data_IF_333201629398
#
_entry.id   IF_333201629398
#
_cell.length_a   1.000
_cell.length_b   1.000
_cell.length_c   1.000
_cell.angle_alpha   90.00
_cell.angle_beta   90.00
_cell.angle_gamma   90.00
#
_symmetry.space_group_name_H-M   'P 1'
#
loop_
_entity.id
_entity.type
_entity.pdbx_description
1 polymer ?
#
# COMPACT_ATOMS: atom_id res chain seq x y z
N UNK A 1 9.87 19.89 15.91
CA UNK A 1 8.49 18.63 15.52
C UNK A 1 7.19 19.78 14.77
N UNK A 2 7.08 20.91 14.73
CA UNK A 2 6.26 21.87 13.79
C UNK A 2 6.73 21.22 12.11
N UNK A 3 7.99 20.89 12.34
CA UNK A 3 8.59 21.07 10.66
C UNK A 3 8.64 19.72 10.59
N UNK A 4 8.96 18.82 10.97
CA UNK A 4 8.81 17.21 11.16
C UNK A 4 7.41 17.22 10.43
N UNK A 5 6.46 17.34 11.62
CA UNK A 5 5.09 16.98 11.13
C UNK A 5 4.39 17.88 9.59
N UNK A 6 4.75 18.93 9.83
CA UNK A 6 4.60 19.65 8.36
C UNK A 6 5.18 18.69 7.22
N UNK A 7 6.08 18.03 7.18
CA UNK A 7 7.00 17.64 6.12
C UNK A 7 6.22 16.37 6.34
N UNK A 8 5.54 15.27 7.18
CA UNK A 8 5.29 14.40 7.45
C UNK A 8 3.63 14.32 6.34
N UNK A 9 3.58 15.38 6.61
CA UNK A 9 1.66 15.39 6.17
C UNK A 9 1.75 15.91 4.67
N UNK A 10 2.60 16.37 4.01
CA UNK A 10 3.02 16.54 2.85
C UNK A 10 3.64 15.31 2.03
N UNK A 11 4.44 14.75 2.92
CA UNK A 11 4.59 13.70 2.29
C UNK A 11 3.09 12.01 1.96
N UNK A 12 2.88 12.09 3.28
CA UNK A 12 1.49 11.17 2.74
C UNK A 12 0.30 11.65 1.82
N UNK A 13 0.45 13.26 1.81
CA UNK A 13 -0.39 13.62 0.85
C UNK A 13 0.07 13.34 -1.08
N UNK A 14 1.13 13.32 -0.83
CA UNK A 14 1.93 12.60 -2.31
C UNK A 14 1.86 11.47 -2.88
N UNK A 15 1.83 10.57 -1.81
CA UNK A 15 1.25 9.05 -1.87
C UNK A 15 -0.11 9.16 -3.05
N UNK A 16 -1.58 8.97 -2.56
CA UNK A 16 -2.38 9.11 -3.66
C UNK A 16 -2.37 10.00 -4.36
N UNK A 17 -1.74 10.99 -4.94
CA UNK A 17 -1.24 12.03 -5.95
C UNK A 17 -0.68 10.85 -6.58
N UNK A 18 1.01 10.86 -6.72
CA UNK A 18 1.22 9.25 -7.42
C UNK A 18 0.86 7.91 -7.93
N UNK A 19 0.06 7.38 -6.97
CA UNK A 19 -0.68 6.75 -7.40
C UNK A 19 -1.64 7.05 -8.17
N UNK A 20 -2.13 8.19 -7.92
CA UNK A 20 -3.43 8.39 -9.29
C UNK A 20 -2.66 8.60 -9.84
N UNK A 21 -1.29 9.36 -10.38
CA UNK A 21 -0.76 9.44 -11.79
C UNK A 21 -0.08 8.28 -12.34
N UNK A 22 -0.04 7.03 -12.15
CA UNK A 22 -0.11 5.51 -11.83
C UNK A 22 -1.14 4.96 -12.43
N UNK A 23 -2.10 5.88 -12.60
CA UNK A 23 -3.73 4.99 -13.37
C UNK A 23 -4.18 4.11 -11.98
N UNK A 24 -3.78 4.23 -10.62
CA UNK A 24 -4.00 2.91 -9.41
C UNK A 24 -4.92 3.35 -9.02
N UNK A 25 -5.55 4.88 -8.69
CA UNK A 25 -5.80 5.44 -7.93
C UNK A 25 -6.96 6.82 -8.75
N UNK A 26 -7.78 7.30 -8.05
CA UNK A 26 -9.10 7.98 -8.57
C UNK A 26 -8.29 9.34 -9.26
N UNK A 27 -8.83 9.76 -10.64
CA UNK A 27 -8.46 10.97 -11.39
C UNK A 27 -8.61 12.17 -10.40
N UNK A 28 -9.29 12.13 -9.61
CA UNK A 28 -9.76 13.49 -8.49
C UNK A 28 -8.61 13.80 -7.98
N UNK A 29 -7.26 12.78 -7.19
CA UNK A 29 -6.43 13.17 -6.83
C UNK A 29 -5.19 13.46 -7.62
N UNK A 30 -5.51 13.46 -8.66
CA UNK A 30 -4.30 14.54 -9.48
C UNK A 30 -4.15 15.84 -9.52
N UNK A 31 -5.52 17.05 -9.41
CA UNK A 31 -5.61 17.89 -8.84
C UNK A 31 -4.66 18.65 -8.42
N UNK A 32 -4.20 19.52 -9.46
CA UNK A 32 -3.36 20.47 -8.53
C UNK A 32 -3.48 21.77 -7.64
N UNK A 33 -3.20 22.90 -7.02
CA UNK A 33 -3.43 23.97 -7.10
C UNK A 33 -2.44 24.98 -7.85
N UNK A 34 -2.62 26.18 -7.72
CA UNK A 34 -1.47 27.02 -8.44
C UNK A 34 0.10 26.76 -8.23
N UNK A 35 0.31 26.44 -7.01
CA UNK A 35 1.50 26.26 -6.59
C UNK A 35 1.86 24.94 -7.08
N UNK A 36 1.82 23.74 -8.04
CA UNK A 36 1.61 22.80 -8.27
C UNK A 36 1.23 21.48 -6.81
N UNK A 37 0.50 21.94 -5.98
CA UNK A 37 0.25 21.25 -4.87
C UNK A 37 -0.96 20.85 -5.11
N UNK A 38 -0.89 18.88 -4.13
CA UNK A 38 -2.16 17.84 -5.02
C UNK A 38 -3.21 18.32 -3.58
N UNK A 39 -3.95 19.67 -4.13
CA UNK A 39 -4.98 19.93 -3.21
C UNK A 39 -5.95 19.08 -2.20
N UNK A 40 -6.52 18.23 -3.54
CA UNK A 40 -7.53 17.04 -3.40
C UNK A 40 -7.13 16.17 -2.12
N UNK A 41 -5.40 15.61 -2.55
CA UNK A 41 -4.76 14.53 -1.73
C UNK A 41 -4.68 14.69 -0.48
N UNK A 42 -4.45 16.67 0.12
CA UNK A 42 -4.17 16.84 0.69
C UNK A 42 -5.37 16.72 1.83
N UNK A 43 -6.54 17.16 1.17
CA UNK A 43 -7.93 17.70 1.89
C UNK A 43 -8.40 16.22 2.61
N UNK A 44 -8.23 14.81 1.32
CA UNK A 44 -8.62 13.53 1.78
C UNK A 44 -7.99 13.27 2.79
N UNK A 45 -5.99 13.05 2.52
CA UNK A 45 -5.44 12.38 3.82
C UNK A 45 -5.32 13.00 4.92
N UNK A 46 -5.36 14.92 5.31
CA UNK A 46 -5.89 15.40 6.72
C UNK A 46 -7.23 15.11 6.82
N UNK A 47 -8.34 14.82 6.19
CA UNK A 47 -9.63 14.13 6.83
C UNK A 47 -9.80 12.96 6.81
N UNK A 48 -8.96 12.19 6.66
CA UNK A 48 -8.54 10.52 7.64
C UNK A 48 -7.85 10.48 8.85
N UNK A 49 -7.08 11.80 8.80
CA UNK A 49 -5.89 11.53 9.47
C UNK A 49 -6.78 12.18 11.03
N UNK A 50 -7.80 13.46 11.00
CA UNK A 50 -8.47 13.54 12.00
C UNK A 50 -9.64 12.55 12.18
N UNK A 51 -10.48 12.12 11.20
CA UNK A 51 -11.26 10.65 11.93
C UNK A 51 -10.60 9.78 12.57
N UNK A 52 -9.28 9.57 12.44
CA UNK A 52 -8.60 8.54 13.21
C UNK A 52 -8.21 8.64 14.13
N UNK A 53 -8.38 10.00 14.70
CA UNK A 53 -7.73 10.81 16.08
C UNK A 53 -9.11 10.74 16.90
N UNK A 54 -10.47 10.88 16.21
CA UNK A 54 -11.40 10.79 16.52
C UNK A 54 -12.12 9.43 17.28
N UNK A 55 -11.44 8.39 16.25
CA UNK A 55 -11.83 7.14 16.52
C UNK A 55 -10.53 6.61 18.01
N UNK A 56 -9.38 6.77 17.58
CA UNK A 56 -8.63 6.80 18.75
C UNK A 56 -8.90 7.25 20.45
N UNK A 57 -9.61 8.16 20.35
CA UNK A 57 -10.15 9.07 21.43
C UNK A 57 -11.33 8.21 22.05
N UNK A 58 -12.58 7.77 21.17
CA UNK A 58 -13.10 6.78 21.82
C UNK A 58 -12.87 5.67 22.40
N UNK A 59 -11.53 5.14 22.03
CA UNK A 59 -11.14 3.22 22.18
C UNK A 59 -9.72 3.39 22.99
N UNK A 60 -9.68 3.15 24.41
CA UNK A 60 -8.40 2.71 24.76
C UNK A 60 -7.07 2.32 24.35
N UNK A 61 -7.58 1.07 23.79
CA UNK A 61 -6.56 0.15 23.07
C UNK A 61 -6.42 0.57 21.24
N UNK A 62 -7.03 1.42 20.49
CA UNK A 62 -7.05 1.23 19.24
C UNK A 62 -5.67 2.24 18.73
N UNK A 63 -5.14 2.76 19.35
CA UNK A 63 -3.33 3.90 19.46
C UNK A 63 -2.90 2.23 19.47
N UNK A 64 -2.37 1.51 19.95
CA UNK A 64 -1.43 0.50 19.68
C UNK A 64 -1.98 -0.17 18.67
N UNK A 65 -3.20 -0.74 18.58
CA UNK A 65 -3.78 -1.28 17.67
C UNK A 65 -3.40 -1.03 15.86
N UNK A 66 -3.93 0.00 16.02
CA UNK A 66 -3.36 0.60 14.87
C UNK A 66 -2.22 0.91 14.39
N UNK A 67 -1.13 1.13 15.69
CA UNK A 67 0.60 1.10 15.36
C UNK A 67 0.35 -0.33 14.96
N UNK A 68 0.47 -1.24 15.38
CA UNK A 68 0.65 -3.10 15.09
C UNK A 68 0.20 -2.96 13.35
N UNK A 69 -1.00 -2.63 13.23
CA UNK A 69 -1.67 -2.67 11.81
C UNK A 69 -0.77 -1.99 10.78
N UNK A 70 -0.61 -1.18 11.09
CA UNK A 70 0.36 0.03 10.04
C UNK A 70 1.55 -0.35 9.98
N UNK A 71 2.51 -1.12 11.04
CA UNK A 71 3.48 -1.18 10.93
C UNK A 71 3.31 -2.48 10.22
N UNK A 72 2.39 -3.59 10.02
CA UNK A 72 2.65 -5.14 9.44
C UNK A 72 2.07 -4.75 7.87
N UNK A 73 1.25 -3.50 7.83
CA UNK A 73 0.84 -2.82 5.96
C UNK A 73 2.02 -2.28 5.04
N UNK A 74 3.19 -1.69 6.33
CA UNK A 74 4.28 -1.38 5.24
C UNK A 74 4.86 -2.72 4.60
N UNK A 75 4.95 -3.94 5.66
CA UNK A 75 5.91 -4.87 5.56
C UNK A 75 5.94 -5.74 4.02
N UNK A 76 4.59 -5.11 3.67
CA UNK A 76 4.56 -6.21 2.00
C UNK A 76 4.79 -5.29 1.10
N UNK A 77 5.39 -4.17 0.55
CA UNK A 77 5.61 -3.33 0.01
C UNK A 77 7.37 -3.33 0.00
N UNK A 78 7.78 -3.51 1.48
CA UNK A 78 9.53 -3.80 1.41
C UNK A 78 10.13 -4.94 0.80
N UNK A 79 8.82 -5.80 1.41
CA UNK A 79 9.54 -7.09 1.06
C UNK A 79 9.43 -7.49 -0.77
N UNK A 80 8.08 -6.27 -1.28
CA UNK A 80 8.25 -6.31 -3.07
C UNK A 80 9.27 -5.73 -3.10
N UNK A 81 9.93 -4.50 -2.61
CA UNK A 81 11.13 -4.07 -3.50
C UNK A 81 12.32 -4.75 -3.15
N UNK A 82 12.49 -5.25 -2.24
CA UNK A 82 13.84 -6.12 -1.96
C UNK A 82 13.46 -7.43 -2.79
N UNK A 83 12.71 -8.14 -3.39
CA UNK A 83 12.44 -9.25 -3.99
C UNK A 83 12.93 -8.33 -5.28
N UNK A 84 12.29 -7.37 -6.11
CA UNK A 84 12.55 -6.67 -7.34
C UNK A 84 13.74 -6.68 -7.25
N UNK A 85 14.52 -5.92 -6.49
CA UNK A 85 16.08 -5.62 -6.34
C UNK A 85 16.38 -6.94 -6.83
N UNK A 86 16.63 -8.09 -5.92
CA UNK A 86 17.33 -9.76 -5.98
C UNK A 86 17.05 -10.01 -7.79
N UNK A 87 15.68 -9.74 -7.84
CA UNK A 87 15.63 -10.57 -9.61
C UNK A 87 16.09 -9.58 -10.17
N UNK A 88 16.19 -8.23 -10.24
CA UNK A 88 16.72 -7.69 -11.42
C UNK A 88 18.41 -7.94 -11.19
N UNK A 89 19.16 -7.83 -10.03
CA UNK A 89 20.47 -8.59 -10.22
C UNK A 89 20.57 -9.68 -10.48
N UNK A 90 19.42 -11.24 -10.41
CA UNK A 90 19.63 -12.26 -10.93
C UNK A 90 19.49 -12.38 -12.06
N UNK A 91 18.62 -11.55 -12.90
CA UNK A 91 18.60 -11.37 -14.13
C UNK A 91 19.65 -10.67 -15.33
N UNK A 92 20.56 -10.44 -14.64
CA UNK A 92 21.64 -9.29 -15.08
C UNK A 92 21.34 -8.01 -15.95
N UNK A 93 20.11 -7.80 -15.33
CA UNK A 93 19.21 -6.32 -15.47
C UNK A 93 19.91 -5.17 -15.07
N UNK A 94 20.75 -5.58 -13.88
CA UNK A 94 21.63 -4.45 -13.34
C UNK A 94 22.19 -3.38 -13.92
N UNK A 95 21.85 -1.74 -13.86
CA UNK A 95 21.87 -0.69 -14.88
C UNK A 95 23.72 -0.61 -13.94
N UNK A 96 24.41 -0.81 -15.57
CA UNK A 96 25.74 -0.54 -15.57
C UNK A 96 26.21 0.99 -15.02
N UNK A 97 27.00 1.12 -14.07
CA UNK A 97 27.23 2.63 -13.49
C UNK A 97 27.03 3.23 -12.21
N UNK A 98 25.85 1.98 -11.55
CA UNK A 98 25.75 2.41 -10.06
C UNK A 98 26.93 2.09 -9.14
N UNK A 99 27.22 3.38 -7.94
CA UNK A 99 27.88 2.86 -7.49
C UNK A 99 28.07 2.05 -6.40
N UNK A 100 27.15 1.07 -6.38
CA UNK A 100 26.89 -0.10 -5.77
C UNK A 100 27.47 -1.70 -6.81
N UNK A 101 28.04 -2.44 -6.53
CA UNK A 101 28.33 -3.66 -7.28
C UNK A 101 27.27 -4.31 -7.23
N UNK A 102 26.98 -4.94 -8.35
CA UNK A 102 25.81 -5.74 -8.51
C UNK A 102 25.73 -7.06 -7.51
N UNK A 103 26.50 -7.42 -7.47
CA UNK A 103 26.73 -8.41 -6.05
C UNK A 103 26.26 -8.23 -4.69
N UNK A 104 26.59 -7.18 -4.46
CA UNK A 104 26.76 -6.55 -2.99
C UNK A 104 24.37 -6.16 -3.27
N UNK A 105 24.14 -5.72 -4.14
CA UNK A 105 22.74 -5.17 -4.21
C UNK A 105 22.54 -6.58 -4.08
N UNK A 106 22.79 -7.76 -4.58
CA UNK A 106 21.76 -8.81 -4.76
C UNK A 106 21.81 -9.53 -3.24
N UNK A 107 22.78 -9.50 -2.57
CA UNK A 107 22.98 -9.86 -1.28
C UNK A 107 22.44 -9.01 -0.51
N UNK A 108 22.14 -7.63 -0.66
CA UNK A 108 21.08 -6.92 0.44
C UNK A 108 19.71 -7.13 -0.27
N UNK A 109 19.64 -7.38 -0.96
CA UNK A 109 18.26 -7.84 -2.10
C UNK A 109 17.42 -9.39 -1.08
N UNK A 110 18.38 -10.01 -1.30
CA UNK A 110 18.06 -11.44 -0.69
C UNK A 110 18.22 -11.24 1.23
N UNK A 111 19.17 -9.76 1.75
CA UNK A 111 19.01 -10.00 3.17
C UNK A 111 17.92 -9.33 3.79
N UNK A 112 17.66 -8.37 2.81
CA UNK A 112 16.37 -7.56 2.89
C UNK A 112 14.89 -8.25 3.10
N UNK A 113 14.58 -9.50 1.69
CA UNK A 113 13.97 -10.41 1.74
C UNK A 113 13.91 -11.37 3.08
N UNK A 114 14.77 -11.79 3.27
CA UNK A 114 14.42 -12.50 4.46
C UNK A 114 14.23 -11.84 6.02
N UNK A 115 15.02 -10.70 6.11
CA UNK A 115 14.54 -9.83 7.20
C UNK A 115 12.85 -9.54 7.29
N UNK A 116 12.42 -9.02 6.26
CA UNK A 116 10.99 -8.45 5.88
C UNK A 116 9.90 -10.09 6.05
N UNK A 117 10.53 -11.03 5.35
CA UNK A 117 9.59 -12.33 5.86
C UNK A 117 9.64 -12.62 7.49
N UNK A 118 11.00 -12.37 7.94
CA UNK A 118 10.44 -12.78 9.64
C UNK A 118 10.06 -11.69 10.20
N UNK A 119 10.08 -10.21 10.13
CA UNK A 119 9.19 -9.39 10.16
C UNK A 119 7.84 -9.66 10.65
N UNK A 120 7.57 -9.75 9.33
CA UNK A 120 5.98 -10.37 9.11
C UNK A 120 5.52 -11.39 10.12
N UNK A 121 6.47 -12.55 10.47
CA UNK A 121 6.14 -13.56 10.94
C UNK A 121 6.69 -13.29 12.83
N UNK A 122 7.03 -12.17 13.08
CA UNK A 122 7.08 -11.87 14.46
C UNK A 122 6.05 -11.00 14.74
N UNK A 123 5.65 -10.15 14.11
CA UNK A 123 4.23 -9.27 14.03
C UNK A 123 3.31 -10.07 14.32
N UNK A 124 3.29 -11.49 14.14
CA UNK A 124 2.04 -11.99 15.19
C UNK A 124 1.02 -12.10 13.98
N UNK A 125 0.21 -12.96 14.07
CA UNK A 125 -0.61 -13.53 12.88
C UNK A 125 -1.81 -12.99 13.20
N UNK A 126 -2.36 -12.15 14.14
CA UNK A 126 -3.65 -11.47 14.56
C UNK A 126 -3.59 -10.19 14.16
N UNK A 127 -2.32 -9.35 13.83
CA UNK A 127 -2.29 -8.26 13.12
C UNK A 127 -1.91 -8.34 11.28
N UNK A 128 -1.22 -9.28 11.23
CA UNK A 128 -1.56 -9.50 9.54
C UNK A 128 -2.69 -9.91 8.99
N UNK A 129 -4.06 -11.21 9.67
CA UNK A 129 -4.97 -10.97 9.36
C UNK A 129 -6.16 -9.77 9.15
N UNK A 130 -5.49 -8.76 10.01
CA UNK A 130 -6.09 -7.29 10.18
C UNK A 130 -5.90 -6.20 9.35
N UNK A 131 -4.57 -6.67 9.04
CA UNK A 131 -4.15 -5.81 7.32
C UNK A 131 -4.50 -6.07 6.34
N UNK A 132 -5.15 -7.64 6.14
CA UNK A 132 -5.58 -8.14 5.15
C UNK A 132 -7.14 -7.27 4.92
N UNK A 133 -8.15 -7.36 5.88
CA UNK A 133 -9.27 -6.57 6.62
C UNK A 133 -9.21 -5.28 5.46
N UNK A 134 -8.01 -4.39 5.84
CA UNK A 134 -7.78 -2.93 5.56
C UNK A 134 -7.48 -2.82 4.16
N UNK A 135 -6.88 -4.17 3.63
CA UNK A 135 -6.49 -4.31 2.03
C UNK A 135 -7.53 -4.62 1.44
N UNK A 136 -8.67 -5.45 1.70
CA UNK A 136 -9.81 -5.64 0.82
C UNK A 136 -10.81 -4.39 1.04
N UNK A 137 -10.64 -3.32 1.47
CA UNK A 137 -11.50 -1.96 1.86
C UNK A 137 -10.50 -1.31 0.62
N UNK A 138 -9.40 -1.68 0.33
CA UNK A 138 -8.65 -0.78 -1.21
C UNK A 138 -8.98 -1.47 -2.52
N UNK A 139 -9.41 -2.85 -2.52
CA UNK A 139 -9.70 -3.44 -3.78
C UNK A 139 -10.73 -2.53 -4.61
N UNK A 140 -12.28 -2.31 -4.27
CA UNK A 140 -13.26 -1.52 -4.13
C UNK A 140 -12.40 0.20 -4.74
N UNK A 141 -11.68 0.50 -4.05
CA UNK A 141 -11.35 1.86 -4.55
C UNK A 141 -10.61 1.64 -6.09
N UNK A 142 -9.16 0.81 -6.16
CA UNK A 142 -8.62 0.01 -7.07
C UNK A 142 -9.48 0.13 -8.23
N UNK A 143 -10.66 -0.74 -7.97
CA UNK A 143 -11.40 -1.20 -9.35
C UNK A 143 -12.36 -0.18 -9.73
N UNK A 144 -12.66 0.91 -8.61
CA UNK A 144 -13.33 2.47 -9.50
C UNK A 144 -12.41 3.37 -10.02
N UNK A 145 -10.83 3.54 -9.89
CA UNK A 145 -10.14 4.12 -10.11
C UNK A 145 -9.86 3.61 -11.68
N UNK A 146 -9.53 2.39 -11.88
CA UNK A 146 -9.25 1.64 -13.56
C UNK A 146 -10.81 1.65 -14.33
N UNK A 147 -11.30 1.53 -13.89
CA UNK A 147 -12.36 2.10 -14.25
C UNK A 147 -13.30 3.50 -15.19
N UNK A 148 -12.65 4.59 -14.27
CA UNK A 148 -12.54 5.85 -14.42
C UNK A 148 -11.27 6.28 -15.22
N UNK A 149 -10.59 5.25 -14.92
CA UNK A 149 -9.34 5.41 -16.04
C UNK A 149 -9.42 5.26 -17.56
N UNK A 150 -10.16 3.72 -17.60
CA UNK A 150 -10.35 3.42 -18.79
C UNK A 150 -11.63 3.78 -19.99
N UNK A 151 -12.38 4.94 -18.96
CA UNK A 151 -13.90 5.38 -19.53
C UNK A 151 -13.22 7.10 -19.93
N UNK A 152 -12.08 7.51 -19.63
CA UNK A 152 -11.32 8.33 -19.90
C UNK A 152 -10.18 8.16 -21.00
N UNK A 153 -9.61 6.74 -21.64
CA UNK A 153 -8.59 6.30 -22.76
C UNK A 153 -9.14 7.25 -23.87
N UNK A 154 -7.91 7.74 -24.56
CA UNK A 154 -8.42 8.17 -25.84
C UNK A 154 -7.97 7.25 -27.14
N UNK A 155 -7.05 6.29 -26.57
CA UNK A 155 -6.75 5.25 -27.62
C UNK A 155 -7.95 3.93 -27.10
N UNK A 156 -8.70 3.52 -28.10
CA UNK A 156 -9.14 2.41 -28.24
C UNK A 156 -8.86 1.04 -27.77
N UNK A 157 -7.70 0.75 -27.37
CA UNK A 157 -6.54 0.06 -27.22
C UNK A 157 -6.74 -0.12 -25.36
N UNK A 158 -6.23 0.99 -24.65
CA UNK A 158 -6.43 1.26 -23.64
C UNK A 158 -8.18 1.15 -23.43
N UNK A 159 -9.21 1.60 -23.65
CA UNK A 159 -10.72 1.10 -23.41
C UNK A 159 -11.07 -0.76 -22.90
N UNK A 160 -10.19 -1.39 -23.45
CA UNK A 160 -10.36 -2.68 -23.62
C UNK A 160 -9.61 -3.29 -22.54
N UNK A 161 -8.47 -2.67 -21.73
CA UNK A 161 -7.79 -3.60 -20.76
C UNK A 161 -8.29 -4.25 -19.79
N UNK A 162 -8.50 -4.90 -19.45
CA UNK A 162 -9.00 -5.82 -18.22
C UNK A 162 -8.54 -5.11 -17.15
N UNK A 163 -9.63 -4.75 -15.97
CA UNK A 163 -9.37 -3.65 -14.73
C UNK A 163 -8.37 -4.71 -14.20
N UNK A 164 -8.15 -6.00 -14.03
CA UNK A 164 -7.19 -6.55 -13.56
C UNK A 164 -6.22 -7.61 -14.64
N UNK A 165 -5.11 -7.44 -14.07
CA UNK A 165 -4.28 -8.26 -15.16
C UNK A 165 -4.41 -9.92 -14.22
N UNK A 166 -4.26 -10.79 -15.32
CA UNK A 166 -4.51 -12.35 -14.66
C UNK A 166 -4.04 -12.69 -12.96
N UNK A 167 -2.67 -11.99 -12.56
CA UNK A 167 -1.79 -12.22 -11.54
C UNK A 167 -2.48 -10.88 -10.40
N UNK A 168 -2.76 -9.70 -10.41
CA UNK A 168 -3.63 -8.91 -10.21
C UNK A 168 -4.77 -9.78 -10.21
N UNK A 169 -5.57 -10.45 -10.00
CA UNK A 169 -7.02 -10.97 -10.16
C UNK A 169 -6.60 -11.97 -8.82
N UNK A 170 -5.29 -13.36 -9.13
CA UNK A 170 -5.01 -14.05 -8.11
C UNK A 170 -4.75 -13.35 -6.96
N UNK A 171 -4.68 -11.95 -7.18
CA UNK A 171 -4.07 -11.74 -5.79
C UNK A 171 -4.77 -10.89 -4.97
N UNK A 172 -5.78 -10.09 -5.74
CA UNK A 172 -6.86 -9.75 -5.04
C UNK A 172 -7.66 -11.03 -4.26
N UNK A 173 -8.01 -11.65 -5.08
CA UNK A 173 -9.11 -13.01 -4.63
C UNK A 173 -8.15 -13.65 -3.14
N UNK A 174 -7.41 -13.72 -3.46
CA UNK A 174 -6.38 -13.94 -2.37
C UNK A 174 -6.72 -13.70 -1.10
N UNK A 175 -6.49 -12.26 -1.64
CA UNK A 175 -6.54 -11.16 -0.56
C UNK A 175 -8.06 -11.24 0.24
N UNK A 176 -8.86 -10.95 -0.43
CA UNK A 176 -10.65 -11.37 -0.39
C UNK A 176 -11.21 -12.83 0.52
N UNK A 177 -10.44 -13.84 0.28
CA UNK A 177 -10.24 -15.17 1.42
C UNK A 177 -9.93 -15.10 2.34
N UNK A 178 -8.72 -14.26 2.19
CA UNK A 178 -8.06 -14.28 3.65
C UNK A 178 -9.05 -13.29 4.58
N UNK A 179 -9.02 -12.26 4.05
CA UNK A 179 -9.90 -11.23 5.09
C UNK A 179 -11.31 -11.69 5.37
N UNK A 180 -12.10 -12.66 4.48
CA UNK A 180 -13.39 -13.53 5.04
C UNK A 180 -13.23 -13.87 6.08
N UNK A 181 -12.16 -14.87 5.87
CA UNK A 181 -11.68 -15.83 6.83
C UNK A 181 -11.42 -15.04 8.30
N UNK A 182 -10.48 -13.75 8.11
CA UNK A 182 -10.34 -13.43 9.38
C UNK A 182 -11.31 -12.61 10.18
N UNK A 183 -12.41 -11.78 8.93
CA UNK A 183 -13.28 -11.73 9.68
C UNK A 183 -14.42 -12.89 10.68
N UNK A 184 -14.30 -13.79 9.77
CA UNK A 184 -15.27 -14.91 10.54
C UNK A 184 -14.34 -15.59 11.93
N UNK A 185 -13.20 -15.72 11.85
CA UNK A 185 -12.15 -15.74 13.03
C UNK A 185 -12.03 -15.03 14.10
N UNK A 186 -12.06 -14.02 13.51
CA UNK A 186 -12.68 -12.08 14.73
C UNK A 186 -14.27 -12.45 15.35
N UNK A 187 -15.48 -13.06 14.46
CA UNK A 187 -16.32 -12.58 14.89
C UNK A 187 -16.50 -14.40 15.58
N UNK A 188 -16.21 -15.02 15.43
CA UNK A 188 -16.63 -16.40 16.25
C UNK A 188 -15.42 -16.60 17.49
N UNK A 189 -15.05 -15.16 17.72
CA UNK A 189 -13.91 -15.05 19.43
C UNK A 189 -13.12 -16.18 18.96
N UNK A 190 -12.36 -16.96 17.75
CA UNK A 190 -11.26 -17.70 18.34
C UNK A 190 -10.35 -16.97 17.98
N UNK A 191 -9.78 -15.93 17.67
CA UNK A 191 -9.05 -14.81 17.91
C UNK A 191 -8.99 -13.60 18.68
N UNK A 192 -8.81 -13.34 20.06
CA UNK A 192 -8.94 -12.50 20.66
C UNK A 192 -7.96 -11.49 20.70
N UNK A 193 -8.27 -10.31 20.74
CA UNK A 193 -7.29 -8.75 20.71
C UNK A 193 -6.48 -8.88 21.97
#
# INVERSE_FOLDING_TARGET
>A
LLTSWLAFTIMIAQIPYAAANDGTFPRIFKKENRNEMPNVSLWVTSGVMQLTMILVYFATNAWNTMLSVTAVMILPPYLACTAYLWKICATKQYPEGMPVRAWFACFCGVAGSFYALWMIYAAGFTYLLMAFVFLMIGIPVYVWARRNAAEDATDEKEKHLPVFTKYELIGAVVIVVVAIGAIIAFATGKINL
#
